data_IF_054366137239
#
_entry.id   IF_054366137239
#
_cell.length_a   1.000
_cell.length_b   1.000
_cell.length_c   1.000
_cell.angle_alpha   90.00
_cell.angle_beta   90.00
_cell.angle_gamma   90.00
#
_symmetry.space_group_name_H-M   'P 1'
#
loop_
_entity.id
_entity.type
_entity.pdbx_description
1 polymer ?
#
# COMPACT_ATOMS: atom_id res chain seq x y z
N UNK A 1 0.22 42.06 23.53
CA UNK A 1 -0.71 40.99 22.53
C UNK A 1 -0.41 40.62 21.34
N UNK A 2 0.28 41.59 20.06
CA UNK A 2 0.41 41.14 19.39
C UNK A 2 1.75 40.57 19.24
N UNK A 3 2.76 41.00 19.86
CA UNK A 3 4.48 40.33 20.02
C UNK A 3 4.32 39.26 20.71
N UNK A 4 3.45 38.78 21.91
CA UNK A 4 3.15 37.51 22.50
C UNK A 4 2.41 36.25 21.53
N UNK A 5 1.63 37.13 20.85
CA UNK A 5 0.76 35.96 19.64
C UNK A 5 2.12 35.59 18.84
N UNK A 6 2.79 36.39 18.03
CA UNK A 6 3.61 36.02 17.02
C UNK A 6 4.91 35.40 17.66
N UNK A 7 5.19 35.81 18.89
CA UNK A 7 5.85 35.27 19.81
C UNK A 7 5.94 33.41 19.59
N UNK A 8 4.66 33.38 20.16
CA UNK A 8 3.95 31.61 20.05
C UNK A 8 4.21 31.54 18.94
N UNK A 9 3.72 31.94 17.64
CA UNK A 9 3.76 31.56 15.98
C UNK A 9 4.76 30.91 15.93
N UNK A 10 5.89 32.40 15.96
CA UNK A 10 7.30 32.17 15.43
C UNK A 10 7.65 30.56 16.21
N UNK A 11 7.86 30.42 17.45
CA UNK A 11 8.00 28.98 18.77
C UNK A 11 7.19 27.80 17.80
N UNK A 12 6.00 27.87 17.86
CA UNK A 12 5.58 26.75 17.08
C UNK A 12 6.23 26.54 15.56
N UNK A 13 6.30 27.31 14.70
CA UNK A 13 6.78 26.69 13.31
C UNK A 13 8.07 26.87 13.18
N UNK A 14 9.33 27.46 14.26
CA UNK A 14 10.25 27.10 14.96
C UNK A 14 10.71 25.25 15.38
N UNK A 15 9.66 25.16 16.29
CA UNK A 15 10.18 24.02 16.81
C UNK A 15 9.28 22.88 15.67
N UNK A 16 8.49 23.01 14.80
CA UNK A 16 8.11 21.73 13.70
C UNK A 16 9.40 21.81 12.57
N UNK A 17 9.91 22.93 12.50
CA UNK A 17 11.61 23.03 11.59
C UNK A 17 12.70 22.53 12.05
N UNK A 18 12.65 22.56 13.16
CA UNK A 18 14.00 22.38 13.97
C UNK A 18 14.02 20.74 13.54
N UNK A 19 12.92 19.77 14.18
CA UNK A 19 12.80 18.32 13.93
C UNK A 19 13.43 17.97 12.61
N UNK A 20 12.44 18.87 11.36
CA UNK A 20 13.28 18.35 10.24
C UNK A 20 14.19 18.50 9.20
N UNK A 21 14.74 19.75 9.52
CA UNK A 21 16.26 20.12 9.49
C UNK A 21 17.02 20.08 10.16
N UNK A 22 16.75 18.75 11.13
CA UNK A 22 17.76 18.31 11.56
C UNK A 22 18.19 16.67 11.07
N UNK A 23 17.49 16.45 9.96
CA UNK A 23 18.17 15.24 9.05
C UNK A 23 18.78 15.67 8.11
N UNK A 24 19.99 15.24 8.00
CA UNK A 24 21.42 15.29 6.97
C UNK A 24 20.50 15.66 5.49
N UNK A 25 20.03 14.53 4.89
CA UNK A 25 19.10 14.07 3.80
C UNK A 25 18.18 14.98 3.27
N UNK A 26 17.57 15.78 3.96
CA UNK A 26 16.46 16.81 3.93
C UNK A 26 16.93 17.95 3.66
N UNK A 27 18.21 18.50 4.40
CA UNK A 27 19.18 19.71 4.31
C UNK A 27 19.60 19.79 3.23
N UNK A 28 20.53 18.56 2.36
CA UNK A 28 20.99 18.07 1.42
C UNK A 28 19.76 18.59 0.17
N UNK A 29 18.53 18.00 0.26
CA UNK A 29 17.58 18.64 -0.95
C UNK A 29 16.99 19.96 -0.41
N UNK A 30 16.87 20.61 0.34
CA UNK A 30 17.05 21.72 0.53
C UNK A 30 17.24 22.83 1.20
N UNK A 31 18.90 22.52 0.53
CA UNK A 31 19.69 23.97 0.39
C UNK A 31 19.14 25.13 0.73
N UNK A 32 18.82 25.82 0.17
CA UNK A 32 18.46 26.85 0.29
C UNK A 32 17.65 27.72 1.50
N UNK A 33 16.14 26.59 1.42
CA UNK A 33 15.80 26.62 3.03
C UNK A 33 16.30 25.97 4.52
N UNK A 34 17.61 25.20 3.99
CA UNK A 34 18.43 24.69 5.17
C UNK A 34 18.94 26.50 5.56
N UNK A 35 20.06 27.02 4.74
CA UNK A 35 20.99 28.13 5.34
C UNK A 35 19.91 29.32 5.64
N UNK A 36 18.57 29.16 5.36
CA UNK A 36 17.90 30.14 5.72
C UNK A 36 17.21 30.18 7.31
N UNK A 37 16.89 28.86 7.46
CA UNK A 37 16.88 28.17 8.28
C UNK A 37 17.19 28.12 10.03
N UNK A 38 18.83 28.08 9.03
CA UNK A 38 20.10 27.96 9.99
C UNK A 38 20.36 29.60 10.64
N UNK A 39 19.94 30.74 9.73
CA UNK A 39 20.53 32.25 9.83
C UNK A 39 18.94 32.56 11.38
N UNK A 40 17.79 31.78 10.49
CA UNK A 40 16.12 32.05 11.62
C UNK A 40 16.63 31.44 13.33
N UNK A 41 17.52 30.71 12.86
CA UNK A 41 17.90 29.45 14.23
C UNK A 41 19.08 30.27 15.32
N UNK A 42 19.69 30.90 14.31
CA UNK A 42 20.78 31.40 15.11
C UNK A 42 20.41 33.20 15.77
N UNK A 43 19.61 33.89 14.96
CA UNK A 43 18.31 34.92 15.67
C UNK A 43 17.35 34.37 16.57
N UNK A 44 16.85 32.93 16.82
CA UNK A 44 15.84 32.97 17.51
C UNK A 44 16.38 32.45 18.85
N UNK A 45 17.47 31.73 18.77
CA UNK A 45 18.59 31.54 20.16
C UNK A 45 18.97 32.81 20.79
N UNK A 46 19.11 33.56 19.99
CA UNK A 46 19.65 35.30 20.45
C UNK A 46 18.51 35.80 21.02
N UNK A 47 17.49 36.23 20.51
CA UNK A 47 16.42 36.26 20.90
C UNK A 47 15.93 36.21 21.90
N UNK A 48 15.41 34.87 21.82
CA UNK A 48 15.33 33.90 23.38
C UNK A 48 16.18 34.15 24.41
N UNK A 49 17.38 34.32 24.10
CA UNK A 49 17.99 34.96 25.39
C UNK A 49 18.01 35.93 26.29
N UNK A 50 17.82 36.73 25.34
CA UNK A 50 17.49 38.50 25.56
C UNK A 50 15.79 38.11 26.55
N UNK A 51 15.11 38.17 25.43
CA UNK A 51 13.91 37.56 26.52
C UNK A 51 13.75 36.47 27.89
N UNK A 52 14.49 35.55 27.83
CA UNK A 52 15.07 35.12 29.19
C UNK A 52 15.63 35.46 30.55
N UNK A 53 16.22 36.93 29.79
CA UNK A 53 16.58 37.79 30.93
C UNK A 53 15.89 38.63 31.80
N UNK A 54 14.37 38.74 31.19
CA UNK A 54 13.20 39.29 31.21
C UNK A 54 12.41 38.97 32.04
N UNK A 55 11.91 38.44 32.97
CA UNK A 55 10.62 37.45 33.54
C UNK A 55 9.45 37.84 33.42
N UNK A 56 9.40 39.46 33.33
CA UNK A 56 8.18 40.05 33.14
C UNK A 56 7.73 39.98 31.25
N UNK A 57 6.71 39.11 31.07
CA UNK A 57 6.31 39.28 29.41
C UNK A 57 5.78 40.63 29.52
N UNK A 58 5.27 41.58 29.69
CA UNK A 58 5.05 43.32 29.58
C UNK A 58 6.52 43.65 29.04
N UNK A 59 7.31 43.65 30.25
CA UNK A 59 8.64 44.32 29.70
C UNK A 59 9.68 43.26 28.58
N UNK A 60 9.65 41.86 28.63
CA UNK A 60 10.09 41.37 27.58
C UNK A 60 10.05 41.91 26.39
N UNK A 61 8.53 41.89 25.80
CA UNK A 61 8.21 42.43 24.41
C UNK A 61 7.90 44.01 24.16
N UNK A 62 8.24 44.86 25.14
CA UNK A 62 8.50 45.82 24.64
C UNK A 62 10.36 46.33 24.89
N UNK A 63 10.98 44.91 24.42
CA UNK A 63 12.61 45.41 24.51
C UNK A 63 12.61 45.74 23.07
N UNK A 64 13.48 46.76 22.51
CA UNK A 64 13.66 47.63 21.13
C UNK A 64 13.97 46.64 20.28
N UNK A 65 13.48 46.22 19.01
CA UNK A 65 13.85 45.03 18.07
C UNK A 65 13.39 43.66 17.87
N UNK A 66 13.04 43.45 19.28
CA UNK A 66 12.31 42.21 19.21
C UNK A 66 11.37 41.72 18.67
N UNK A 67 10.27 43.08 18.19
CA UNK A 67 9.25 42.83 17.45
C UNK A 67 9.46 42.98 15.65
N UNK A 68 10.70 43.53 15.60
CA UNK A 68 11.06 43.57 14.09
C UNK A 68 11.62 42.23 14.01
N UNK A 69 12.42 41.47 14.92
CA UNK A 69 13.15 39.98 14.74
C UNK A 69 12.29 39.09 14.61
N UNK A 70 11.05 39.07 15.70
CA UNK A 70 10.33 38.40 15.25
C UNK A 70 9.53 38.43 14.17
N UNK A 71 8.94 39.30 13.89
CA UNK A 71 8.62 39.93 11.99
C UNK A 71 9.41 38.87 10.93
N UNK A 72 9.96 39.83 11.08
CA UNK A 72 11.82 38.68 9.91
C UNK A 72 11.62 37.08 10.17
N UNK A 73 11.95 36.67 11.51
CA UNK A 73 11.70 35.17 11.75
C UNK A 73 10.70 34.61 11.11
N UNK A 74 8.96 35.55 11.12
CA UNK A 74 8.09 34.57 11.04
C UNK A 74 7.59 34.28 9.24
N UNK A 75 8.18 35.69 8.95
CA UNK A 75 8.32 35.77 7.22
C UNK A 75 9.12 34.74 6.79
N UNK A 76 10.30 34.20 7.21
CA UNK A 76 11.09 33.61 6.65
C UNK A 76 10.42 32.11 6.91
N UNK A 77 10.39 31.79 8.24
CA UNK A 77 9.85 30.60 8.06
C UNK A 77 8.60 30.17 7.52
N UNK A 78 7.73 31.32 6.94
CA UNK A 78 6.62 30.91 6.10
C UNK A 78 7.01 30.55 5.06
N UNK A 79 8.18 31.00 4.78
CA UNK A 79 8.64 31.00 3.00
C UNK A 79 9.51 29.44 2.56
N UNK A 80 9.52 28.99 4.20
CA UNK A 80 10.64 27.84 4.50
C UNK A 80 9.17 26.98 4.29
N UNK A 81 8.26 27.01 5.28
CA UNK A 81 6.79 26.10 4.93
C UNK A 81 6.37 25.63 4.08
N UNK A 82 6.36 27.21 3.07
CA UNK A 82 5.62 26.87 2.11
C UNK A 82 6.42 25.72 1.05
N UNK A 83 8.01 26.77 0.96
CA UNK A 83 8.65 25.51 0.09
C UNK A 83 9.09 24.04 0.24
N UNK A 84 8.51 23.97 1.51
CA UNK A 84 8.89 22.32 2.35
C UNK A 84 7.09 21.54 1.49
N UNK A 85 6.25 22.03 1.62
CA UNK A 85 4.92 21.96 1.16
C UNK A 85 5.01 21.58 -0.51
N UNK A 86 5.65 22.61 -0.97
CA UNK A 86 5.83 22.66 -2.58
C UNK A 86 6.59 21.59 -2.80
N UNK A 87 7.50 20.79 -2.30
CA UNK A 87 8.65 20.11 -2.14
C UNK A 87 8.16 18.51 -1.78
N UNK A 88 7.31 18.58 -1.03
CA UNK A 88 6.18 17.30 -0.62
C UNK A 88 5.18 17.26 -1.22
N UNK A 89 4.65 18.16 -2.08
CA UNK A 89 3.61 17.38 -3.04
C UNK A 89 4.08 17.35 -4.41
N UNK A 90 5.51 18.24 -4.52
CA UNK A 90 5.97 17.21 -5.36
C UNK A 90 6.43 15.57 -5.30
N UNK A 91 7.05 15.59 -4.29
CA UNK A 91 7.35 14.10 -3.99
C UNK A 91 5.81 13.51 -4.07
N UNK A 92 5.16 13.49 -3.85
CA UNK A 92 3.40 12.95 -3.74
C UNK A 92 3.42 12.47 -5.48
N UNK A 93 3.37 13.82 -6.60
CA UNK A 93 2.80 13.94 -7.79
C UNK A 93 3.88 12.56 -8.48
N UNK A 94 5.19 12.39 -7.68
CA UNK A 94 6.20 11.36 -8.19
C UNK A 94 5.72 9.88 -7.60
N UNK A 95 5.17 9.87 -6.79
CA UNK A 95 4.55 8.78 -5.84
C UNK A 95 3.13 9.12 -4.97
N UNK A 96 2.20 8.34 -6.20
CA UNK A 96 0.82 8.65 -5.48
C UNK A 96 0.55 8.57 -4.49
N UNK A 97 1.06 7.13 -3.79
CA UNK A 97 0.97 6.46 -2.85
C UNK A 97 0.92 7.31 -1.59
N UNK A 98 1.94 8.78 -1.53
CA UNK A 98 2.03 9.05 -0.58
C UNK A 98 0.97 10.24 -0.36
N UNK A 99 0.04 10.59 -0.98
CA UNK A 99 -1.14 10.72 -0.54
C UNK A 99 -1.78 10.01 0.60
N UNK A 100 -1.64 9.17 0.99
CA UNK A 100 -2.32 8.40 2.03
C UNK A 100 -1.67 8.48 3.36
N UNK A 101 -0.32 9.22 3.42
CA UNK A 101 0.34 9.42 4.35
C UNK A 101 0.59 11.00 4.85
N UNK A 102 0.65 10.80 6.34
CA UNK A 102 0.48 12.43 6.86
C UNK A 102 2.28 12.54 6.32
N UNK A 103 1.98 13.78 6.63
CA UNK A 103 3.48 14.98 6.35
C UNK A 103 4.54 14.57 7.01
N UNK A 104 4.29 14.15 8.19
CA UNK A 104 5.71 13.92 9.46
C UNK A 104 5.89 12.28 9.23
N UNK A 105 5.13 11.27 8.24
CA UNK A 105 5.56 9.94 8.15
C UNK A 105 5.71 9.95 6.60
N UNK A 106 5.30 11.20 5.50
CA UNK A 106 6.25 11.48 4.40
C UNK A 106 8.15 11.72 4.47
N UNK A 107 8.08 12.48 5.57
CA UNK A 107 9.30 13.02 6.12
C UNK A 107 10.44 12.53 6.87
N UNK A 108 9.83 11.63 7.22
CA UNK A 108 10.45 10.18 7.60
C UNK A 108 10.62 9.40 7.06
N UNK A 109 10.15 8.82 6.01
CA UNK A 109 10.56 8.46 5.03
C UNK A 109 11.78 8.64 3.64
N UNK A 110 11.17 10.44 3.54
CA UNK A 110 12.41 11.06 2.95
C UNK A 110 13.95 11.06 3.92
N UNK A 111 13.29 11.14 5.30
CA UNK A 111 15.08 11.08 5.86
C UNK A 111 15.73 9.92 5.92
N UNK A 112 14.98 8.97 5.33
CA UNK A 112 15.48 7.34 5.13
C UNK A 112 15.92 7.11 4.06
N UNK A 113 16.40 7.32 3.57
CA UNK A 113 15.93 7.16 1.47
C UNK A 113 17.22 6.79 1.01
N UNK A 114 17.99 6.86 1.90
CA UNK A 114 19.31 5.72 1.73
C UNK A 114 19.27 4.52 3.06
N UNK A 115 18.34 4.47 3.45
CA UNK A 115 18.46 3.23 4.42
C UNK A 115 16.75 2.70 3.99
N UNK A 116 17.01 1.80 3.56
CA UNK A 116 15.86 0.70 3.10
C UNK A 116 14.96 0.21 4.11
N UNK A 117 15.78 -0.30 5.08
CA UNK A 117 14.81 -1.02 6.88
C UNK A 117 14.69 0.05 6.98
N UNK A 118 14.89 1.99 7.33
CA UNK A 118 13.88 2.70 7.99
C UNK A 118 12.58 3.09 7.28
N UNK A 119 12.19 2.69 5.94
CA UNK A 119 11.26 2.71 5.47
C UNK A 119 10.43 1.53 5.81
N UNK A 120 10.61 0.34 6.03
CA UNK A 120 10.14 -0.31 6.16
C UNK A 120 8.45 -0.50 7.18
N UNK A 121 8.80 -0.09 8.39
CA UNK A 121 7.60 0.33 9.14
C UNK A 121 6.55 1.11 8.52
N UNK A 122 7.16 1.91 7.19
CA UNK A 122 5.71 2.81 6.21
C UNK A 122 4.88 1.83 5.41
N UNK A 123 5.86 0.75 4.84
CA UNK A 123 4.93 0.03 3.66
C UNK A 123 3.58 -0.34 3.93
N UNK A 124 3.07 -0.73 5.52
CA UNK A 124 2.04 -0.50 5.06
C UNK A 124 1.08 0.02 5.34
N UNK A 125 1.41 1.23 5.81
CA UNK A 125 0.47 2.20 5.28
C UNK A 125 0.68 2.87 3.29
N UNK A 126 1.98 2.37 2.92
CA UNK A 126 1.73 2.91 1.42
C UNK A 126 1.16 1.85 0.56
N UNK A 127 0.77 1.04 1.35
CA UNK A 127 -0.28 -0.12 0.52
C UNK A 127 -0.38 -1.06 1.02
N UNK A 128 -2.06 -1.40 0.55
CA UNK A 128 -2.89 -2.30 0.99
C UNK A 128 -2.40 -3.32 1.53
N UNK A 129 -1.61 -4.55 1.47
CA UNK A 129 -1.02 -5.38 1.66
C UNK A 129 0.40 -5.67 1.34
N UNK A 130 1.37 -5.16 0.79
CA UNK A 130 2.45 -5.09 1.33
C UNK A 130 2.61 -4.94 2.61
N UNK A 131 3.56 -5.14 3.95
CA UNK A 131 3.76 -5.50 5.68
C UNK A 131 5.07 -4.85 5.25
N UNK A 132 5.96 -5.50 4.85
CA UNK A 132 7.69 -5.35 4.76
C UNK A 132 8.10 -5.89 3.68
N UNK A 133 8.94 -5.63 3.03
CA UNK A 133 10.37 -6.56 2.10
C UNK A 133 11.08 -7.53 2.82
N UNK A 134 11.44 -8.54 1.96
CA UNK A 134 12.91 -9.04 2.48
C UNK A 134 13.88 -8.56 1.90
N UNK A 135 14.54 -7.71 2.49
CA UNK A 135 16.09 -6.89 2.42
C UNK A 135 17.40 -8.24 2.04
N UNK A 136 18.09 -7.87 1.15
CA UNK A 136 19.45 -8.35 0.84
C UNK A 136 20.47 -7.53 0.47
N UNK A 137 21.22 -7.78 1.47
CA UNK A 137 22.75 -6.87 1.27
C UNK A 137 23.37 -7.19 0.23
N UNK A 138 23.56 -6.16 -0.76
CA UNK A 138 24.93 -6.84 -1.81
C UNK A 138 26.02 -7.30 -1.37
N UNK A 139 26.69 -8.36 -1.72
CA UNK A 139 28.04 -8.77 -1.13
C UNK A 139 29.13 -6.91 -1.24
N UNK A 140 29.57 -6.98 0.01
CA UNK A 140 30.17 -5.85 -0.23
C UNK A 140 29.40 -4.20 0.84
N UNK A 141 30.31 -3.48 0.26
CA UNK A 141 29.15 -2.11 0.76
C UNK A 141 27.77 -1.96 -0.23
N UNK A 142 27.98 -2.37 -1.11
CA UNK A 142 26.48 -2.27 -1.97
C UNK A 142 25.43 -1.57 -1.53
N UNK A 143 24.30 -1.18 -2.31
CA UNK A 143 22.59 -0.92 -2.44
C UNK A 143 22.39 -2.19 -1.36
N UNK A 144 21.15 -2.41 -0.73
CA UNK A 144 20.53 -3.66 -0.61
C UNK A 144 19.58 -3.54 -1.60
N UNK A 145 19.05 -4.54 -1.44
CA UNK A 145 18.05 -5.03 -2.45
C UNK A 145 16.58 -5.58 -2.03
N UNK A 146 15.35 -5.36 -2.24
CA UNK A 146 14.21 -6.35 -1.98
C UNK A 146 14.14 -8.09 -3.03
N UNK A 147 13.98 -8.99 -1.90
CA UNK A 147 13.73 -10.00 -3.07
C UNK A 147 12.27 -10.97 -2.86
N UNK A 148 11.45 -10.33 -1.78
CA UNK A 148 10.25 -11.14 -2.01
C UNK A 148 9.40 -9.59 -0.73
N UNK A 149 8.26 -9.91 -1.19
CA UNK A 149 6.99 -8.85 -0.24
C UNK A 149 6.32 -9.86 0.55
N UNK A 150 6.16 -9.19 1.90
CA UNK A 150 5.26 -10.32 2.97
C UNK A 150 4.22 -9.41 3.02
N UNK A 151 3.04 -10.23 3.30
CA UNK A 151 1.41 -9.32 3.71
C UNK A 151 1.28 -9.67 5.00
N UNK A 152 0.00 -8.75 5.01
CA UNK A 152 -0.18 -8.68 7.05
C UNK A 152 -0.17 -10.28 7.33
N UNK A 153 -0.59 -11.01 6.72
CA UNK A 153 -0.99 -12.85 7.04
C UNK A 153 0.13 -13.20 7.19
N UNK A 154 1.40 -12.63 6.88
CA UNK A 154 2.45 -13.22 7.22
C UNK A 154 2.90 -14.37 5.16
N UNK A 155 2.08 -13.97 4.35
CA UNK A 155 1.98 -14.78 2.91
C UNK A 155 3.60 -13.70 2.73
N UNK A 156 4.06 -14.91 1.84
CA UNK A 156 5.40 -14.30 0.84
C UNK A 156 5.29 -14.45 -0.18
N UNK A 157 5.73 -13.77 -0.88
CA UNK A 157 5.79 -13.83 -2.44
C UNK A 157 7.08 -13.38 -2.97
N UNK A 158 7.96 -14.22 -3.32
CA UNK A 158 9.31 -13.58 -3.82
C UNK A 158 9.03 -12.99 -5.42
N UNK A 159 9.86 -12.14 -5.51
CA UNK A 159 10.01 -11.70 -6.96
C UNK A 159 10.59 -12.59 -7.40
N UNK A 160 10.62 -12.09 -8.90
CA UNK A 160 10.91 -12.65 -9.76
C UNK A 160 12.27 -11.81 -10.53
N UNK A 161 13.76 -12.31 -9.25
CA UNK A 161 15.27 -11.34 -9.72
C UNK A 161 14.59 -10.51 -8.27
N UNK A 162 15.72 -9.66 -8.07
CA UNK A 162 15.99 -8.59 -7.26
C UNK A 162 15.76 -6.92 -7.50
N UNK A 163 15.06 -6.32 -6.44
CA UNK A 163 14.67 -5.11 -7.03
C UNK A 163 15.79 -3.95 -6.13
N UNK A 164 16.68 -3.40 -6.81
CA UNK A 164 17.06 -2.54 -6.03
C UNK A 164 16.78 -1.37 -5.67
N UNK A 165 16.72 -0.42 -4.15
CA UNK A 165 16.44 -0.15 -3.54
C UNK A 165 17.65 1.00 -3.03
N UNK A 166 17.43 1.75 -4.22
CA UNK A 166 18.97 3.09 -4.63
C UNK A 166 18.52 3.83 -4.74
N UNK A 167 19.08 5.29 -4.40
CA UNK A 167 18.74 6.63 -5.01
C UNK A 167 17.25 7.10 -4.14
N UNK A 168 16.67 7.69 -4.82
CA UNK A 168 15.41 8.47 -4.69
C UNK A 168 14.17 7.22 -3.98
N UNK A 169 13.77 7.77 -2.94
CA UNK A 169 12.66 6.83 -2.34
C UNK A 169 11.55 5.94 -3.44
N UNK A 170 11.07 7.63 -3.77
CA UNK A 170 10.04 7.43 -4.65
C UNK A 170 10.19 6.57 -5.39
N UNK A 171 11.35 6.33 -6.15
CA UNK A 171 11.77 5.84 -7.42
C UNK A 171 11.47 4.49 -7.31
N UNK A 172 12.80 3.40 -6.30
CA UNK A 172 12.30 2.62 -5.76
C UNK A 172 11.07 2.02 -5.41
N UNK A 173 10.29 2.52 -4.84
CA UNK A 173 9.00 2.56 -4.55
C UNK A 173 7.94 2.01 -5.30
N UNK A 174 8.26 3.26 -6.48
CA UNK A 174 7.53 2.76 -7.96
C UNK A 174 7.85 1.54 -8.39
N UNK A 175 8.85 1.34 -8.35
CA UNK A 175 9.97 -0.18 -8.71
C UNK A 175 9.22 -1.41 -7.88
N UNK A 176 9.29 -0.84 -6.52
CA UNK A 176 8.63 -1.95 -6.00
C UNK A 176 7.45 -2.44 -6.50
N UNK A 177 6.09 -1.68 -6.45
CA UNK A 177 5.33 -1.61 -7.40
C UNK A 177 4.92 -2.15 -8.11
N UNK A 178 5.60 -1.90 -9.24
CA UNK A 178 5.87 -2.37 -10.75
C UNK A 178 6.00 -3.80 -10.65
N UNK A 179 7.00 -4.58 -9.71
CA UNK A 179 7.76 -5.76 -9.91
C UNK A 179 6.35 -6.27 -9.16
N UNK A 180 5.64 -5.70 -7.91
CA UNK A 180 4.47 -6.55 -7.37
C UNK A 180 3.57 -7.03 -8.77
N UNK A 181 2.97 -5.79 -9.14
CA UNK A 181 2.16 -6.22 -9.87
C UNK A 181 2.30 -7.35 -11.33
N UNK A 182 3.53 -7.32 -11.70
CA UNK A 182 3.95 -8.08 -12.58
C UNK A 182 3.80 -9.60 -12.30
N UNK A 183 4.49 -9.82 -10.72
CA UNK A 183 4.84 -11.03 -10.02
C UNK A 183 3.05 -11.45 -9.63
N UNK A 184 2.71 -10.73 -9.26
CA UNK A 184 1.55 -11.27 -8.99
C UNK A 184 0.23 -11.56 -9.78
N UNK A 185 0.45 -10.70 -11.27
CA UNK A 185 -0.11 -11.27 -12.27
C UNK A 185 0.39 -12.59 -13.01
N UNK A 186 1.69 -12.82 -12.75
CA UNK A 186 2.46 -14.18 -13.26
C UNK A 186 2.02 -15.57 -12.60
N UNK A 187 1.98 -15.35 -10.85
CA UNK A 187 1.44 -16.43 -10.16
C UNK A 187 -0.32 -16.85 -9.74
N UNK A 188 -0.86 -15.57 -10.84
CA UNK A 188 -2.14 -15.64 -11.38
C UNK A 188 -2.27 -16.68 -12.25
N UNK A 189 -1.27 -16.42 -13.28
CA UNK A 189 -1.83 -17.15 -14.46
C UNK A 189 -0.75 -18.78 -14.44
N UNK A 190 -0.15 -18.79 -13.61
CA UNK A 190 0.79 -20.38 -12.62
C UNK A 190 -0.60 -21.23 -12.22
N UNK A 191 -1.30 -20.14 -11.30
CA UNK A 191 -2.24 -20.56 -10.30
C UNK A 191 -3.47 -21.24 -11.20
N UNK A 192 -3.39 -20.48 -12.38
CA UNK A 192 -4.79 -21.08 -13.31
C UNK A 192 -4.02 -22.41 -13.77
N UNK A 193 -2.57 -22.72 -14.85
CA UNK A 193 -2.50 -23.28 -15.55
C UNK A 193 -2.51 -24.63 -14.20
N UNK A 194 -1.98 -24.46 -12.99
CA UNK A 194 -2.33 -25.86 -12.10
C UNK A 194 -3.55 -26.12 -12.31
N UNK A 195 -4.21 -24.92 -11.85
CA UNK A 195 -5.94 -25.14 -11.59
C UNK A 195 -6.44 -26.59 -12.85
N UNK A 196 -6.27 -26.21 -13.27
CA UNK A 196 -7.05 -26.84 -14.77
C UNK A 196 -6.47 -28.03 -14.62
N UNK A 197 -5.11 -28.30 -14.55
CA UNK A 197 -4.53 -29.70 -14.50
C UNK A 197 -4.88 -30.36 -12.93
N UNK A 198 -5.49 -30.19 -12.21
CA UNK A 198 -5.03 -30.89 -10.67
C UNK A 198 -6.55 -31.47 -10.54
N UNK A 199 -7.84 -31.07 -11.28
CA UNK A 199 -8.76 -31.81 -11.26
C UNK A 199 -9.73 -31.44 -9.72
N UNK A 200 -10.02 -32.26 -9.25
CA UNK A 200 -10.37 -31.97 -7.87
C UNK A 200 -9.98 -32.43 -6.55
N UNK A 201 -8.45 -32.59 -7.07
CA UNK A 201 -7.13 -32.39 -5.77
C UNK A 201 -6.84 -31.15 -5.72
N UNK A 202 -7.30 -30.34 -4.81
CA UNK A 202 -6.82 -28.66 -4.89
C UNK A 202 -5.80 -29.15 -3.52
N UNK A 203 -5.63 -29.79 -2.82
CA UNK A 203 -4.75 -29.45 -1.54
C UNK A 203 -2.97 -29.32 -2.04
N UNK A 204 -2.79 -29.72 -3.07
CA UNK A 204 -1.28 -29.45 -3.94
C UNK A 204 -0.87 -27.85 -4.37
N UNK A 205 -2.15 -28.26 -4.70
CA UNK A 205 -2.68 -26.82 -6.02
C UNK A 205 -2.15 -25.18 -4.62
N UNK A 206 -3.28 -25.18 -3.60
CA UNK A 206 -3.67 -24.40 -2.67
C UNK A 206 -1.79 -24.47 -1.88
N UNK A 207 -1.36 -25.33 -1.75
CA UNK A 207 -0.30 -25.15 -0.89
C UNK A 207 1.06 -24.52 -2.02
N UNK A 208 0.95 -24.48 -3.07
CA UNK A 208 1.90 -24.34 -3.93
C UNK A 208 1.89 -22.73 -4.62
N UNK A 209 0.72 -21.83 -4.47
CA UNK A 209 0.18 -20.79 -5.07
C UNK A 209 -0.48 -19.38 -3.61
N UNK A 210 -0.11 -18.68 -3.90
CA UNK A 210 -0.68 -17.08 -2.84
C UNK A 210 -1.89 -17.55 -2.83
N UNK A 211 -2.44 -17.28 -1.68
CA UNK A 211 -4.10 -17.28 -1.34
C UNK A 211 -5.13 -16.35 -2.23
N UNK A 212 -4.64 -15.63 -2.76
CA UNK A 212 -5.03 -14.42 -3.67
C UNK A 212 -5.19 -14.93 -4.85
N UNK A 213 -4.03 -15.64 -5.58
CA UNK A 213 -4.04 -15.88 -6.71
C UNK A 213 -4.72 -17.33 -6.61
N UNK A 214 -4.99 -18.18 -5.96
CA UNK A 214 -5.98 -19.02 -5.54
C UNK A 214 -7.46 -18.51 -6.02
N UNK A 215 -7.51 -17.75 -5.00
CA UNK A 215 -9.26 -17.04 -5.33
C UNK A 215 -9.35 -16.48 -6.58
N UNK A 216 -8.42 -15.77 -7.13
CA UNK A 216 -8.98 -14.93 -8.64
C UNK A 216 -8.73 -16.30 -9.40
N UNK A 217 -8.04 -17.47 -9.62
CA UNK A 217 -8.04 -18.86 -10.74
C UNK A 217 -9.29 -19.22 -10.44
N UNK A 218 -9.88 -19.33 -8.62
CA UNK A 218 -11.42 -20.58 -8.67
C UNK A 218 -12.36 -19.41 -9.51
N UNK A 219 -12.21 -18.21 -9.20
CA UNK A 219 -13.58 -17.22 -9.63
C UNK A 219 -13.12 -17.32 -10.75
N UNK A 220 -12.41 -16.86 -11.74
CA UNK A 220 -12.30 -17.62 -13.59
C UNK A 220 -12.85 -18.43 -14.09
N UNK A 221 -12.33 -19.18 -13.47
CA UNK A 221 -12.49 -21.01 -13.76
C UNK A 221 -14.24 -21.74 -13.44
N UNK A 222 -14.35 -21.00 -12.58
CA UNK A 222 -15.92 -20.54 -12.14
C UNK A 222 -17.14 -19.85 -13.27
N UNK A 223 -16.50 -18.72 -13.37
CA UNK A 223 -17.11 -17.69 -14.44
C UNK A 223 -17.27 -18.47 -15.85
N UNK A 224 -16.07 -18.78 -16.65
CA UNK A 224 -15.98 -19.53 -17.87
C UNK A 224 -16.86 -21.15 -17.76
N UNK A 225 -16.93 -21.27 -16.57
CA UNK A 225 -17.55 -22.99 -17.01
C UNK A 225 -19.19 -22.79 -16.87
N UNK A 226 -19.83 -21.68 -15.70
CA UNK A 226 -20.59 -21.51 -15.85
C UNK A 226 -22.00 -20.45 -16.67
N UNK A 227 -20.95 -19.64 -17.58
CA UNK A 227 -21.45 -18.88 -18.78
C UNK A 227 -20.76 -19.81 -19.55
N UNK A 228 -20.51 -20.87 -19.86
CA UNK A 228 -19.93 -22.20 -20.93
C UNK A 228 -21.57 -22.55 -20.75
N UNK A 229 -21.66 -22.89 -19.61
CA UNK A 229 -23.03 -23.75 -19.60
C UNK A 229 -24.28 -22.93 -19.81
N UNK A 230 -24.20 -21.90 -19.45
CA UNK A 230 -25.17 -20.54 -20.29
C UNK A 230 -25.85 -20.56 -21.67
N UNK A 231 -24.49 -20.53 -22.29
CA UNK A 231 -24.28 -20.49 -23.81
C UNK A 231 -24.95 -21.45 -24.17
N UNK A 232 -24.51 -22.73 -23.99
CA UNK A 232 -24.44 -23.40 -24.59
C UNK A 232 -25.76 -24.61 -24.24
N UNK A 233 -26.01 -25.08 -22.88
CA UNK A 233 -27.01 -25.75 -22.82
C UNK A 233 -27.07 -25.82 -21.00
N UNK A 234 -28.67 -24.59 -20.77
CA UNK A 234 -28.22 -24.60 -19.21
C UNK A 234 -28.97 -25.62 -18.50
N UNK A 235 -28.96 -26.66 -18.70
CA UNK A 235 -29.23 -27.83 -18.23
C UNK A 235 -27.78 -28.55 -17.23
N UNK A 236 -26.72 -27.94 -17.89
CA UNK A 236 -25.21 -28.15 -17.59
C UNK A 236 -25.20 -27.49 -16.31
N UNK A 237 -25.57 -26.67 -16.26
CA UNK A 237 -25.83 -25.79 -13.99
C UNK A 237 -26.03 -27.06 -13.47
N UNK A 238 -26.69 -28.33 -13.30
CA UNK A 238 -26.66 -29.10 -12.75
C UNK A 238 -25.36 -29.87 -12.41
N UNK A 239 -24.45 -30.09 -13.52
CA UNK A 239 -23.14 -30.60 -13.66
C UNK A 239 -22.31 -29.76 -12.39
N UNK A 240 -22.30 -28.36 -13.00
CA UNK A 240 -21.23 -27.13 -12.55
C UNK A 240 -21.41 -27.10 -11.07
N UNK A 241 -22.81 -27.37 -10.39
CA UNK A 241 -23.50 -27.72 -9.16
C UNK A 241 -22.67 -28.88 -8.28
N UNK A 242 -22.93 -30.23 -8.95
CA UNK A 242 -22.40 -31.34 -8.46
C UNK A 242 -20.76 -31.16 -8.60
N UNK A 243 -19.90 -30.65 -9.52
CA UNK A 243 -18.48 -30.42 -9.61
C UNK A 243 -18.29 -29.47 -8.16
N UNK A 244 -18.92 -28.05 -7.97
CA UNK A 244 -18.83 -27.42 -6.71
C UNK A 244 -18.91 -28.07 -5.19
N UNK A 245 -20.09 -29.27 -5.67
CA UNK A 245 -20.44 -29.40 -3.92
C UNK A 245 -18.74 -30.83 -3.89
N UNK A 246 -17.92 -31.01 -4.98
CA UNK A 246 -17.37 -32.03 -4.69
C UNK A 246 -15.95 -31.26 -4.38
N UNK A 247 -15.83 -30.23 -4.64
CA UNK A 247 -14.94 -29.59 -4.46
C UNK A 247 -15.05 -28.84 -3.30
N UNK A 248 -15.82 -28.37 -3.30
CA UNK A 248 -16.53 -27.87 -1.37
C UNK A 248 -16.02 -29.17 -0.40
N UNK A 249 -16.67 -30.51 -0.81
CA UNK A 249 -16.05 -31.19 0.08
C UNK A 249 -14.65 -31.85 0.31
N UNK A 250 -13.98 -31.45 -0.60
CA UNK A 250 -12.16 -31.52 -0.61
C UNK A 250 -12.09 -30.30 0.40
N UNK A 251 -12.38 -29.68 0.25
CA UNK A 251 -11.73 -28.32 1.54
C UNK A 251 -12.41 -28.49 2.42
N UNK A 252 -13.80 -28.96 2.50
CA UNK A 252 -13.66 -29.26 4.51
C UNK A 252 -12.96 -30.39 4.97
N UNK A 253 -12.91 -31.21 3.35
CA UNK A 253 -11.72 -32.66 4.40
C UNK A 253 -10.42 -32.21 4.40
N UNK A 254 -9.62 -30.87 4.06
CA UNK A 254 -8.45 -30.07 4.05
C UNK A 254 -8.89 -29.57 5.06
N UNK A 255 -9.60 -29.08 5.73
CA UNK A 255 -10.15 -27.90 6.91
C UNK A 255 -9.48 -28.82 8.57
N UNK A 256 -10.48 -29.97 8.30
CA UNK A 256 -10.28 -31.28 9.26
C UNK A 256 -8.66 -31.49 9.62
N UNK A 257 -7.67 -30.81 8.85
CA UNK A 257 -6.24 -31.74 8.49
C UNK A 257 -5.49 -30.66 9.53
N UNK A 258 -4.57 -31.09 10.17
CA UNK A 258 -3.50 -30.11 10.55
C UNK A 258 -3.02 -29.07 9.76
N UNK A 259 -3.34 -27.60 9.75
CA UNK A 259 -2.81 -26.64 9.06
C UNK A 259 -2.28 -25.64 9.86
N UNK A 260 -1.29 -25.08 9.34
CA UNK A 260 -0.45 -24.15 9.43
C UNK A 260 -1.60 -22.81 9.55
N UNK A 261 -1.66 -21.78 10.68
CA UNK A 261 -2.01 -20.76 10.70
C UNK A 261 -2.41 -19.98 9.14
N UNK A 262 -1.28 -19.66 8.33
CA UNK A 262 -1.52 -19.13 7.22
C UNK A 262 -2.36 -19.79 6.11
N UNK A 263 -2.15 -21.38 6.04
CA UNK A 263 -3.22 -22.05 4.65
C UNK A 263 -4.11 -22.39 5.36
N UNK A 264 -4.79 -22.35 6.89
CA UNK A 264 -6.05 -22.33 7.33
C UNK A 264 -6.91 -21.12 6.95
N UNK A 265 -6.26 -19.81 6.52
CA UNK A 265 -6.36 -18.47 6.41
C UNK A 265 -6.92 -18.80 5.10
N UNK A 266 -5.95 -19.22 3.89
CA UNK A 266 -6.51 -19.39 2.73
C UNK A 266 -7.23 -20.58 2.57
N UNK A 267 -7.22 -21.12 3.12
CA UNK A 267 -8.56 -22.56 2.62
C UNK A 267 -9.89 -22.08 3.20
N UNK A 268 -10.44 -21.11 4.41
CA UNK A 268 -11.23 -20.66 5.05
C UNK A 268 -11.73 -19.60 3.60
N UNK A 269 -10.89 -18.89 3.03
CA UNK A 269 -10.57 -17.54 2.31
C UNK A 269 -11.53 -17.97 0.90
N UNK A 270 -11.05 -19.14 0.59
CA UNK A 270 -11.16 -19.59 -0.54
C UNK A 270 -12.54 -20.40 -0.23
N UNK A 271 -12.68 -21.11 0.35
CA UNK A 271 -13.77 -21.54 0.63
C UNK A 271 -15.31 -20.86 0.77
N UNK A 272 -14.98 -19.53 1.67
CA UNK A 272 -16.12 -18.45 1.54
C UNK A 272 -16.62 -18.31 -0.04
N UNK A 273 -15.23 -18.31 -0.94
CA UNK A 273 -15.78 -17.53 -2.31
C UNK A 273 -16.68 -18.71 -2.43
N UNK A 274 -16.28 -20.29 -2.96
CA UNK A 274 -16.75 -21.03 -3.33
C UNK A 274 -18.49 -21.73 -3.05
N UNK A 275 -18.30 -21.12 -1.86
CA UNK A 275 -19.90 -21.49 -1.80
C UNK A 275 -20.70 -20.41 -1.55
N UNK A 276 -20.12 -19.00 -1.96
CA UNK A 276 -20.90 -18.13 -3.05
C UNK A 276 -21.14 -18.72 -4.13
N UNK A 277 -20.11 -19.04 -5.36
CA UNK A 277 -20.02 -19.59 -6.38
C UNK A 277 -21.36 -20.45 -6.33
N UNK A 278 -21.35 -21.62 -5.65
CA UNK A 278 -22.10 -22.83 -5.34
C UNK A 278 -23.59 -22.25 -5.47
N UNK A 279 -23.80 -21.35 -3.88
CA UNK A 279 -25.04 -20.87 -4.09
C UNK A 279 -25.86 -20.09 -5.60
N UNK A 280 -24.72 -19.01 -6.12
CA UNK A 280 -25.25 -18.53 -7.55
C UNK A 280 -25.80 -19.57 -8.15
N UNK A 281 -24.86 -20.51 -8.56
CA UNK A 281 -25.11 -21.88 -9.14
C UNK A 281 -27.12 -22.46 -9.25
N UNK A 282 -27.27 -22.34 -7.48
CA UNK A 282 -28.50 -22.61 -7.25
C UNK A 282 -29.68 -21.90 -7.35
N UNK A 283 -29.41 -20.55 -7.48
CA UNK A 283 -30.35 -19.66 -7.94
C UNK A 283 -30.50 -19.35 -8.97
N UNK A 284 -29.58 -19.71 -10.27
CA UNK A 284 -29.99 -19.68 -11.20
C UNK A 284 -30.51 -20.67 -11.80
N UNK A 285 -30.32 -21.78 -11.21
CA UNK A 285 -31.51 -23.30 -11.55
C UNK A 285 -32.68 -22.89 -10.94
N UNK A 286 -32.69 -22.44 -9.78
CA UNK A 286 -34.16 -22.22 -9.07
C UNK A 286 -35.00 -21.18 -10.23
N UNK A 287 -34.26 -19.90 -10.64
CA UNK A 287 -35.07 -19.06 -11.14
C UNK A 287 -34.83 -19.41 -12.48
N UNK A 288 -34.91 -20.61 -13.26
CA UNK A 288 -34.80 -20.82 -14.48
C UNK A 288 -33.80 -20.08 -15.74
N UNK A 289 -32.68 -19.84 -15.32
CA UNK A 289 -32.17 -18.99 -15.71
C UNK A 289 -30.99 -19.38 -17.23
N UNK A 290 -31.17 -19.14 -18.83
CA UNK A 290 -31.22 -19.93 -19.86
C UNK A 290 -30.17 -19.15 -20.74
N UNK A 291 -29.63 -18.15 -20.52
CA UNK A 291 -28.76 -17.82 -20.77
C UNK A 291 -28.03 -16.38 -20.06
N UNK A 292 -26.74 -16.13 -20.73
CA UNK A 292 -25.89 -15.49 -20.35
C UNK A 292 -26.36 -13.65 -20.24
N UNK A 293 -26.91 -13.14 -20.69
CA UNK A 293 -27.49 -12.06 -21.08
C UNK A 293 -28.71 -11.80 -20.13
N UNK A 294 -28.91 -13.09 -18.92
CA UNK A 294 -30.31 -12.75 -18.26
C UNK A 294 -29.38 -11.68 -16.60
N UNK A 295 -29.73 -10.65 -16.19
CA UNK A 295 -29.60 -9.39 -15.52
C UNK A 295 -29.63 -10.56 -14.06
N UNK A 296 -29.81 -11.63 -13.74
CA UNK A 296 -29.44 -12.76 -12.36
C UNK A 296 -27.80 -13.12 -12.49
N UNK A 297 -27.96 -13.42 -14.39
CA UNK A 297 -26.22 -13.27 -14.21
C UNK A 297 -25.08 -12.39 -14.27
N UNK A 298 -25.83 -11.21 -14.97
CA UNK A 298 -25.09 -10.10 -15.33
C UNK A 298 -24.84 -9.36 -13.86
N UNK A 299 -25.52 -9.64 -12.76
CA UNK A 299 -25.32 -8.69 -11.56
C UNK A 299 -24.44 -9.45 -10.82
N UNK A 300 -24.11 -10.67 -11.11
CA UNK A 300 -22.70 -10.80 -10.41
C UNK A 300 -21.41 -10.30 -10.53
N UNK A 301 -20.30 -10.55 -9.97
CA UNK A 301 -18.88 -10.62 -9.88
C UNK A 301 -18.46 -11.26 -11.06
N UNK A 302 -18.35 -11.33 -12.39
CA UNK A 302 -17.32 -12.16 -13.48
C UNK A 302 -16.22 -12.03 -13.84
N UNK A 303 -15.26 -12.82 -13.12
CA UNK A 303 -13.68 -12.79 -13.65
C UNK A 303 -13.33 -13.47 -14.79
N UNK A 304 -12.84 -12.36 -15.88
CA UNK A 304 -12.27 -12.84 -16.80
C UNK A 304 -10.76 -12.57 -16.89
N UNK A 305 -10.33 -13.91 -17.83
CA UNK A 305 -9.18 -13.79 -18.52
C UNK A 305 -8.99 -13.19 -20.07
N UNK A 306 -8.60 -11.51 -20.41
CA UNK A 306 -9.09 -11.18 -21.75
C UNK A 306 -7.50 -10.68 -21.98
N UNK A 307 -6.77 -10.73 -23.03
CA UNK A 307 -5.30 -10.26 -24.08
C UNK A 307 -4.51 -10.14 -22.67
N UNK A 308 -4.20 -11.36 -21.66
CA UNK A 308 -3.34 -11.05 -20.49
C UNK A 308 -3.57 -10.30 -19.31
N UNK A 309 -5.14 -9.88 -19.06
CA UNK A 309 -5.22 -9.09 -18.18
C UNK A 309 -6.32 -9.75 -17.59
N UNK A 310 -6.67 -9.45 -16.18
CA UNK A 310 -8.24 -9.94 -15.34
C UNK A 310 -8.97 -8.63 -15.29
N UNK A 311 -10.23 -8.90 -16.26
CA UNK A 311 -11.18 -8.64 -16.47
C UNK A 311 -12.20 -8.86 -15.35
N UNK A 312 -12.92 -8.11 -14.52
CA UNK A 312 -14.03 -8.16 -13.23
C UNK A 312 -15.25 -6.90 -13.76
N UNK A 313 -15.99 -7.65 -14.61
CA UNK A 313 -17.34 -7.28 -15.18
C UNK A 313 -18.78 -7.42 -14.05
N UNK A 314 -19.45 -6.60 -14.11
CA UNK A 314 -20.72 -6.74 -13.14
C UNK A 314 -21.70 -5.75 -13.46
N UNK A 315 -23.37 -5.78 -13.85
CA UNK A 315 -24.09 -5.47 -14.21
C UNK A 315 -24.80 -4.26 -12.78
N UNK A 316 -24.79 -3.46 -13.00
CA UNK A 316 -25.66 -2.56 -11.89
C UNK A 316 -26.73 -1.83 -12.24
N UNK A 317 -27.75 -2.69 -11.71
CA UNK A 317 -29.01 -2.28 -12.30
C UNK A 317 -30.05 -0.81 -11.78
#
# INVERSE_FOLDING_TARGET
LEVTELWLTVQRQWLYLENIFYGEDIRRQLAKETALFDEVNEKWKATMTILNQSPNAFHATHLEGVDKELQYMNLNLEEIQKSLEMYLENKRRQFPRFYFISNDDLLEILGQSKNPPGVMPHMKKLFDNIKTLTLVKSTGTGPMSATEMRSNEDETVPFDGQVLLDGQVEKWLRDVENKMKEVVKRKVIACRHDLSNCGTKREKWLKSHPGQACITASQIQWTEEVQKSLRENALKLKTDRKKQHLVLRNFTDMIKKNLTKLERIKLVSLVTIEIHARDVINDLIKNQIKTESSFEWQQQLRFYWRKDEIIIEQAIG
#
